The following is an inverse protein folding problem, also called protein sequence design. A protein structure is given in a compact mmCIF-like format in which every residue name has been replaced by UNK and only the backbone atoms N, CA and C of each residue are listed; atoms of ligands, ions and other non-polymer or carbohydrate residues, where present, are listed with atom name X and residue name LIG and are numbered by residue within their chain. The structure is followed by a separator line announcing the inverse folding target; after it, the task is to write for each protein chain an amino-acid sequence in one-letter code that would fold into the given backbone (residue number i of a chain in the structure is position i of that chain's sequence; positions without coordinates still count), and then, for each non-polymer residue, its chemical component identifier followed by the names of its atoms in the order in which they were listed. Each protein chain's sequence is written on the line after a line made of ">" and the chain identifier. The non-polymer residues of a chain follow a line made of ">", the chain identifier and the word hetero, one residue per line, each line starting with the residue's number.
data_IF_067449494844
#
_entry.id   IF_067449494844
#
_cell.length_a   1.000
_cell.length_b   1.000
_cell.length_c   1.000
_cell.angle_alpha   90.00
_cell.angle_beta   90.00
_cell.angle_gamma   90.00
#
_symmetry.space_group_name_H-M   'P 1'
#
loop_
_entity.id
_entity.type
_entity.pdbx_description
1 polymer ?
#
# COMPACT_ATOMS: atom_id res chain seq x y z
N UNK A 1 6.39 9.92 -22.64
CA UNK A 1 5.12 10.09 -21.92
C UNK A 1 6.02 9.77 -20.59
N UNK A 2 5.82 10.33 -19.67
CA UNK A 2 6.20 10.20 -17.86
C UNK A 2 5.54 9.00 -17.13
N UNK A 3 6.60 8.86 -15.59
CA UNK A 3 5.53 7.79 -15.44
C UNK A 3 4.71 8.20 -14.62
N UNK A 4 4.23 9.72 -14.13
CA UNK A 4 3.00 10.04 -13.24
C UNK A 4 2.06 9.95 -14.36
N UNK A 5 2.11 10.25 -15.86
CA UNK A 5 1.28 10.58 -16.64
C UNK A 5 0.56 9.08 -16.73
N UNK A 6 1.58 7.96 -16.54
CA UNK A 6 1.01 6.29 -16.71
C UNK A 6 0.03 5.99 -15.55
N UNK A 7 0.62 6.54 -14.39
CA UNK A 7 -0.02 6.26 -13.42
C UNK A 7 -1.32 6.48 -13.02
N UNK A 8 -1.33 8.28 -13.53
CA UNK A 8 -2.79 8.95 -13.29
C UNK A 8 -3.76 8.04 -14.88
N UNK A 9 -3.00 7.72 -15.59
CA UNK A 9 -4.22 6.84 -16.48
C UNK A 9 -4.61 5.74 -15.91
N UNK A 10 -3.54 4.74 -15.83
CA UNK A 10 -3.88 3.57 -14.49
C UNK A 10 -5.34 3.79 -13.57
N UNK A 11 -4.66 4.48 -12.72
CA UNK A 11 -5.76 5.15 -11.59
C UNK A 11 -7.06 5.16 -12.42
N UNK A 12 -6.82 6.07 -13.05
CA UNK A 12 -8.26 6.43 -13.58
C UNK A 12 -9.00 5.21 -14.47
N UNK A 13 -8.52 4.34 -15.15
CA UNK A 13 -8.85 2.75 -15.36
C UNK A 13 -9.25 1.89 -14.30
N UNK A 14 -8.44 1.88 -13.38
CA UNK A 14 -9.35 1.59 -11.87
C UNK A 14 -10.16 1.72 -11.74
N UNK A 15 -10.31 3.27 -11.68
CA UNK A 15 -11.45 3.64 -10.90
C UNK A 15 -12.73 3.61 -12.00
N UNK A 16 -12.77 4.11 -13.26
CA UNK A 16 -13.78 3.38 -14.01
C UNK A 16 -14.19 1.37 -14.28
N UNK A 17 -13.31 1.01 -13.85
CA UNK A 17 -13.82 -0.67 -13.82
C UNK A 17 -14.28 -0.74 -12.15
N UNK A 18 -13.89 -0.30 -11.27
CA UNK A 18 -14.63 -0.22 -9.98
C UNK A 18 -15.91 0.63 -9.97
N UNK A 19 -15.96 1.85 -10.81
CA UNK A 19 -17.35 2.49 -11.03
C UNK A 19 -18.52 1.65 -11.01
N UNK A 20 -17.65 0.66 -12.18
CA UNK A 20 -19.09 -0.02 -13.15
C UNK A 20 -19.15 -1.82 -12.57
N UNK A 21 -18.51 -1.80 -11.65
CA UNK A 21 -18.75 -2.86 -10.67
C UNK A 21 -19.87 -3.20 -10.48
N UNK A 22 -21.06 -4.51 -10.26
CA UNK A 22 -22.14 -4.19 -9.76
C UNK A 22 -22.25 -4.36 -8.23
N UNK A 23 -22.99 -4.18 -7.40
CA UNK A 23 -23.25 -3.91 -5.78
C UNK A 23 -22.60 -5.70 -5.67
N UNK A 24 -23.09 -6.78 -6.64
CA UNK A 24 -23.02 -8.44 -6.49
C UNK A 24 -21.60 -8.66 -6.19
N UNK A 25 -21.09 -7.63 -7.46
CA UNK A 25 -19.30 -8.72 -7.66
C UNK A 25 -18.43 -7.61 -6.77
N UNK A 26 -18.89 -6.63 -6.23
CA UNK A 26 -18.08 -6.22 -4.66
C UNK A 26 -18.29 -6.56 -3.48
N UNK A 27 -19.61 -7.44 -3.52
CA UNK A 27 -19.94 -8.07 -1.96
C UNK A 27 -19.34 -9.48 -2.59
N UNK A 28 -19.39 -9.80 -3.38
CA UNK A 28 -18.79 -11.22 -3.65
C UNK A 28 -17.17 -10.91 -3.10
N UNK A 29 -16.56 -10.33 -3.62
CA UNK A 29 -14.84 -9.62 -3.61
C UNK A 29 -14.83 -9.79 -1.97
N UNK A 30 -15.71 -9.01 -1.37
CA UNK A 30 -15.87 -8.64 0.43
C UNK A 30 -15.49 -10.11 1.15
N UNK A 31 -16.79 -10.75 0.44
CA UNK A 31 -16.93 -12.11 1.18
C UNK A 31 -15.57 -13.06 0.72
N UNK A 32 -15.44 -13.08 -0.45
CA UNK A 32 -14.16 -14.24 -0.69
C UNK A 32 -12.96 -13.84 0.11
N UNK A 33 -12.22 -12.94 0.18
CA UNK A 33 -11.44 -12.35 0.99
C UNK A 33 -12.19 -12.05 2.37
N UNK A 34 -12.75 -12.39 2.66
CA UNK A 34 -12.80 -11.83 4.05
C UNK A 34 -12.68 -10.31 4.33
N UNK A 35 -12.90 -9.73 3.39
CA UNK A 35 -12.51 -8.29 3.96
C UNK A 35 -13.26 -7.68 4.72
N UNK A 36 -12.37 -6.85 5.79
CA UNK A 36 -12.73 -6.10 6.97
C UNK A 36 -12.16 -5.07 7.07
N UNK A 37 -12.82 -4.01 8.13
CA UNK A 37 -12.08 -2.97 8.81
C UNK A 37 -10.59 -3.66 9.34
N UNK A 38 -10.74 -4.64 10.18
CA UNK A 38 -9.56 -4.95 10.65
C UNK A 38 -8.58 -5.44 9.65
N UNK A 39 -9.09 -6.43 8.75
CA UNK A 39 -7.75 -6.69 8.02
C UNK A 39 -7.10 -5.58 6.90
N UNK A 40 -7.92 -4.54 7.00
CA UNK A 40 -7.40 -3.38 6.27
C UNK A 40 -6.04 -2.66 6.85
N UNK A 41 -5.85 -3.04 8.42
CA UNK A 41 -4.67 -2.83 9.27
C UNK A 41 -4.25 -3.77 9.17
N UNK A 42 -3.90 -5.03 8.81
CA UNK A 42 -3.17 -6.01 8.79
C UNK A 42 -1.79 -5.86 8.12
N UNK A 43 -2.23 -5.48 6.68
CA UNK A 43 -1.12 -4.93 5.85
C UNK A 43 0.46 -3.77 6.34
N UNK A 44 -0.78 -3.31 7.05
CA UNK A 44 0.18 -1.38 7.88
C UNK A 44 1.02 -2.58 8.45
N UNK A 45 0.18 -3.47 9.63
CA UNK A 45 0.99 -3.37 10.63
C UNK A 45 2.48 -4.48 10.40
N UNK A 46 2.10 -5.58 9.45
CA UNK A 46 3.26 -6.37 8.62
C UNK A 46 4.51 -5.19 8.40
N UNK A 47 3.60 -4.55 7.26
CA UNK A 47 4.56 -3.46 7.15
C UNK A 47 5.74 -3.02 7.48
N UNK A 48 5.49 -2.33 8.78
CA UNK A 48 6.29 -1.69 10.06
C UNK A 48 7.27 -3.07 10.41
N UNK A 49 6.98 -4.13 11.07
CA UNK A 49 7.37 -5.15 11.53
C UNK A 49 8.85 -5.68 10.45
N UNK A 50 7.46 -5.94 9.28
CA UNK A 50 9.05 -6.80 8.41
C UNK A 50 9.88 -5.31 8.20
N UNK A 51 9.84 -4.56 7.63
CA UNK A 51 10.88 -3.41 7.56
C UNK A 51 11.81 -3.23 8.48
N UNK A 52 11.42 -3.40 9.71
CA UNK A 52 12.12 -3.13 11.21
C UNK A 52 13.00 -4.52 11.13
N UNK A 53 12.15 -5.65 10.95
CA UNK A 53 13.11 -7.08 11.02
C UNK A 53 14.36 -7.15 10.02
N UNK A 54 13.92 -6.77 8.74
CA UNK A 54 14.36 -6.90 7.53
C UNK A 54 15.86 -5.92 7.64
N UNK A 55 15.68 -4.68 8.60
CA UNK A 55 16.65 -4.31 9.16
C UNK A 55 17.47 -4.59 9.92
N UNK A 56 17.42 -5.15 10.74
CA UNK A 56 17.55 -5.97 12.01
C UNK A 56 18.68 -7.64 10.95
N UNK A 57 17.84 -7.85 10.36
CA UNK A 57 18.87 -8.71 9.42
C UNK A 57 19.98 -8.78 8.94
N UNK A 58 20.21 -7.10 8.71
CA UNK A 58 21.13 -6.97 7.66
C UNK A 58 21.04 -6.90 6.38
N UNK A 59 19.77 -6.96 5.83
CA UNK A 59 19.74 -7.35 4.31
C UNK A 59 19.70 -6.25 3.50
N UNK A 60 20.82 -6.39 2.92
CA UNK A 60 21.15 -5.18 2.52
C UNK A 60 21.10 -4.93 0.86
N UNK A 61 20.37 -6.26 0.45
CA UNK A 61 19.67 -6.42 -0.97
C UNK A 61 18.33 -5.43 -0.88
N UNK A 62 18.28 -5.58 -0.16
CA UNK A 62 16.46 -4.34 -0.14
C UNK A 62 16.55 -2.67 -0.48
N UNK A 63 18.30 -2.53 -0.25
CA UNK A 63 18.17 -1.05 -0.59
C UNK A 63 18.34 -0.79 -1.94
N UNK A 64 18.02 -1.87 -3.01
CA UNK A 64 18.40 -1.38 -4.59
C UNK A 64 16.90 -1.32 -5.04
N UNK A 65 16.00 -2.04 -4.16
CA UNK A 65 14.59 -2.13 -4.11
C UNK A 65 13.85 -1.01 -3.48
N UNK A 66 14.36 -0.42 -2.88
CA UNK A 66 13.35 1.26 -2.02
C UNK A 66 12.98 1.54 -2.81
N UNK A 67 13.53 2.18 -3.87
CA UNK A 67 12.88 2.86 -5.13
C UNK A 67 11.20 1.96 -6.07
N UNK A 68 11.82 1.43 -6.45
CA UNK A 68 10.75 0.23 -7.03
C UNK A 68 9.94 0.02 -6.27
N UNK A 69 9.78 -0.18 -5.12
CA UNK A 69 8.29 -0.76 -4.02
C UNK A 69 8.24 0.74 -3.45
N UNK A 70 8.65 1.98 -3.39
CA UNK A 70 8.08 2.82 -3.24
C UNK A 70 7.04 3.67 -4.11
N UNK A 71 7.42 3.55 -5.48
CA UNK A 71 6.72 3.40 -6.33
C UNK A 71 5.35 2.67 -6.71
N UNK A 72 5.58 1.20 -6.74
CA UNK A 72 4.51 0.34 -6.45
C UNK A 72 3.63 0.76 -5.12
N UNK A 73 3.97 1.14 -4.45
CA UNK A 73 3.46 1.53 -3.02
C UNK A 73 2.23 2.42 -3.79
N UNK A 74 2.84 4.08 -3.89
CA UNK A 74 2.28 4.96 -4.22
C UNK A 74 1.08 4.59 -5.57
N UNK A 75 1.55 3.91 -6.00
CA UNK A 75 0.45 3.62 -7.33
C UNK A 75 -0.68 2.69 -6.91
N UNK A 76 -0.17 1.62 -5.76
CA UNK A 76 -1.19 0.66 -5.12
C UNK A 76 -2.04 1.91 -4.57
N UNK A 77 -1.46 2.71 -3.94
CA UNK A 77 -2.17 3.49 -2.61
C UNK A 77 -3.66 4.93 -3.97
N UNK A 78 -2.66 4.87 -4.97
CA UNK A 78 -3.50 6.06 -5.37
C UNK A 78 -4.49 4.87 -6.38
N UNK A 79 -4.52 3.80 -7.04
CA UNK A 79 -5.45 3.20 -7.67
C UNK A 79 -6.41 2.46 -6.84
N UNK A 80 -6.02 2.65 -5.39
CA UNK A 80 -7.23 1.55 -4.69
C UNK A 80 -7.52 3.08 -3.90
N UNK A 81 -7.50 3.99 -3.57
CA UNK A 81 -8.01 5.29 -3.21
C UNK A 81 -8.84 5.78 -4.51
N UNK A 82 -9.13 5.84 -5.93
CA UNK A 82 -9.51 6.14 -6.94
C UNK A 82 -10.62 5.60 -6.82
N UNK A 83 -10.35 3.62 -6.80
CA UNK A 83 -11.65 2.93 -6.80
C UNK A 83 -12.17 3.20 -5.51
N UNK A 84 -11.94 3.23 -4.19
CA UNK A 84 -12.79 3.63 -3.38
C UNK A 84 -13.62 4.96 -3.39
N UNK A 85 -13.12 6.18 -4.36
CA UNK A 85 -13.64 7.05 -4.57
C UNK A 85 -14.97 6.85 -5.69
N UNK A 86 -14.44 5.94 -6.40
CA UNK A 86 -15.18 5.67 -7.59
C UNK A 86 -16.44 5.02 -7.28
N UNK A 87 -16.35 3.75 -6.18
CA UNK A 87 -17.32 2.93 -5.55
C UNK A 87 -18.30 3.78 -4.79
N UNK A 88 -17.75 4.41 -3.84
CA UNK A 88 -18.53 5.35 -3.28
C UNK A 88 -19.14 6.43 -3.98
N UNK A 89 -18.80 6.66 -5.24
CA UNK A 89 -19.62 7.72 -6.00
C UNK A 89 -21.04 6.99 -6.71
N UNK A 90 -20.65 5.78 -7.62
CA UNK A 90 -21.76 4.91 -8.08
C UNK A 90 -22.53 4.21 -6.98
N UNK A 91 -22.30 3.68 -5.92
CA UNK A 91 -23.69 3.30 -5.27
C UNK A 91 -23.87 3.84 -3.76
N UNK A 92 -22.97 4.95 -3.02
CA UNK A 92 -23.58 5.48 -2.55
C UNK A 92 -23.36 4.39 -0.78
N UNK A 93 -22.63 3.75 -0.88
CA UNK A 93 -22.61 2.29 0.16
C UNK A 93 -21.14 2.73 0.89
N UNK A 94 -20.93 2.71 2.18
CA UNK A 94 -19.56 3.11 2.48
C UNK A 94 -19.19 1.81 2.54
N UNK A 95 -19.69 0.50 3.03
CA UNK A 95 -19.59 -0.81 3.37
C UNK A 95 -18.45 -1.17 2.03
N UNK A 96 -18.96 -0.95 0.59
CA UNK A 96 -18.83 -1.62 -0.61
C UNK A 96 -16.90 -0.75 -1.02
N UNK A 97 -16.44 0.41 -0.08
CA UNK A 97 -15.50 0.76 -0.46
C UNK A 97 -14.30 -0.11 0.31
N UNK A 98 -14.86 -1.14 1.03
CA UNK A 98 -13.95 -1.88 1.79
C UNK A 98 -12.52 -2.91 0.34
N UNK A 99 -13.43 -3.04 -0.58
CA UNK A 99 -12.98 -3.59 -1.41
C UNK A 99 -11.97 -3.11 -2.21
N UNK A 100 -11.88 -1.90 -2.81
CA UNK A 100 -10.67 -0.83 -3.44
C UNK A 100 -9.94 -0.52 -2.38
N UNK A 101 -10.30 -0.12 -1.06
CA UNK A 101 -9.34 -0.06 0.36
C UNK A 101 -8.28 -0.71 0.68
N UNK A 102 -8.88 -2.00 0.33
CA UNK A 102 -7.87 -3.35 0.28
C UNK A 102 -6.43 -2.94 -0.65
N UNK A 103 -6.68 -2.43 -1.61
CA UNK A 103 -5.22 -2.27 -2.09
C UNK A 103 -4.39 -0.90 -1.81
N UNK A 104 -5.46 -0.06 -1.50
CA UNK A 104 -4.64 0.49 -1.07
C UNK A 104 -3.93 0.56 0.49
N UNK A 105 -4.78 -0.06 1.16
CA UNK A 105 -3.83 -1.01 2.41
C UNK A 105 -2.42 -1.52 2.07
N UNK A 106 -2.68 -2.33 0.94
CA UNK A 106 -1.59 -2.83 0.80
C UNK A 106 -0.22 -2.14 0.15
N UNK A 107 -0.97 -0.97 -0.65
CA UNK A 107 0.18 -0.04 -1.04
C UNK A 107 0.59 0.75 0.12
N UNK A 108 0.09 0.89 1.38
CA UNK A 108 0.45 1.42 2.73
C UNK A 108 1.07 0.89 3.14
N UNK A 109 0.79 -0.52 3.58
CA UNK A 109 1.79 -1.47 4.28
C UNK A 109 3.14 -1.66 3.77
N UNK A 110 3.04 -1.59 2.55
CA UNK A 110 4.24 -1.80 1.52
C UNK A 110 5.15 -0.36 1.62
N UNK A 111 5.07 0.73 1.53
CA UNK A 111 5.37 1.99 1.86
C UNK A 111 6.15 1.68 3.15
N UNK A 112 4.87 1.30 4.24
CA UNK A 112 5.65 1.52 5.58
C UNK A 112 6.65 0.45 5.53
N UNK A 113 6.72 -0.65 5.13
CA UNK A 113 7.58 -1.58 5.38
C UNK A 113 9.01 -0.48 4.64
N UNK A 114 8.98 -0.16 3.60
CA UNK A 114 9.95 0.79 3.39
C UNK A 114 10.56 2.02 4.05
N UNK A 115 9.72 2.49 4.46
CA UNK A 115 9.77 3.49 5.51
C UNK A 115 10.82 2.82 7.08
N UNK A 116 9.82 1.60 7.55
CA UNK A 116 10.75 0.85 8.83
C UNK A 116 12.17 0.34 8.64
N UNK A 117 12.36 0.08 7.26
CA UNK A 117 13.46 -0.06 6.96
C UNK A 117 14.31 0.73 6.88
N UNK A 118 14.27 1.71 6.68
CA UNK A 118 15.18 2.83 6.26
C UNK A 118 15.46 3.61 7.81
N UNK A 119 14.71 4.02 8.38
CA UNK A 119 14.43 4.68 10.03
C UNK A 119 14.88 3.64 10.79
N UNK A 120 15.43 2.19 10.53
CA UNK A 120 15.82 1.29 11.46
C UNK A 120 17.35 1.74 11.37
N UNK A 121 17.86 1.67 9.50
CA UNK A 121 19.11 1.36 9.35
C UNK A 121 19.84 3.41 9.35
N UNK A 122 19.10 4.24 9.45
CA UNK A 122 19.41 4.96 10.05
C UNK A 122 20.51 5.56 11.56
N UNK A 123 18.99 4.94 12.44
CA UNK A 123 19.50 4.59 13.62
C UNK A 123 20.70 3.97 14.09
N UNK A 124 20.97 2.83 13.34
CA UNK A 124 21.96 1.93 13.48
C UNK A 124 23.31 2.51 13.24
N UNK A 125 23.16 2.88 11.93
CA UNK A 125 24.35 4.37 11.40
C UNK A 125 24.97 5.64 12.36
N UNK A 126 23.80 5.81 12.98
CA UNK A 126 24.23 6.87 14.51
C UNK A 126 24.59 6.43 15.38
N UNK A 127 23.99 5.24 15.75
CA UNK A 127 24.88 4.55 17.07
C UNK A 127 26.25 4.48 16.88
N UNK A 128 27.06 3.64 15.55
CA UNK A 128 27.98 2.96 14.93
C UNK A 128 29.06 4.68 15.14
N UNK A 129 28.33 5.64 14.77
CA UNK A 129 29.23 6.91 14.75
C UNK A 129 29.48 7.54 16.01
N UNK A 130 28.40 7.78 16.91
CA UNK A 130 28.74 8.13 17.79
C UNK A 130 29.46 6.85 18.69
N UNK A 131 29.91 5.56 18.74
CA UNK A 131 30.70 4.55 19.87
C UNK A 131 32.20 5.34 18.98
N UNK A 132 32.56 6.18 18.03
CA UNK A 132 34.12 6.11 17.10
C UNK A 132 34.59 7.29 17.43
N UNK A 133 33.82 8.64 18.21
CA UNK A 133 34.43 8.99 18.76
C UNK A 133 34.45 9.19 20.51
#
# INVERSE_FOLDING_TARGET
>A
MNLTTRLVILAGLVGLMFYNASVDQLWAVIVDYDLNWYKLGVPLAWGLILGALLNLLGLRSLHKWLEPLTLIAVSLLTMGLTGAAAVYGAHQIGGLIIAPLAISAIGLGLYLLVYSYVRFAAHGKADEDATKE
#
